data_IF_893251458574
#
_entry.id   IF_893251458574
#
_cell.length_a   1.000
_cell.length_b   1.000
_cell.length_c   1.000
_cell.angle_alpha   90.00
_cell.angle_beta   90.00
_cell.angle_gamma   90.00
#
_symmetry.space_group_name_H-M   'P 1'
#
loop_
_entity.id
_entity.type
_entity.pdbx_description
1 polymer ?
#
# COMPACT_ATOMS: atom_id res chain seq x y z
N UNK A 1 11.55 12.09 10.88
CA UNK A 1 10.11 12.39 10.57
C UNK A 1 9.55 11.11 11.75
N UNK A 2 9.85 11.58 13.38
CA UNK A 2 10.00 10.20 14.29
C UNK A 2 8.69 10.00 14.82
N UNK A 3 7.73 10.64 14.73
CA UNK A 3 6.23 10.83 15.45
C UNK A 3 5.66 11.26 14.70
N UNK A 4 4.10 10.33 14.45
CA UNK A 4 2.98 10.76 13.09
C UNK A 4 1.97 9.90 13.72
N UNK A 5 0.90 10.63 13.69
CA UNK A 5 -0.55 10.13 14.29
C UNK A 5 -1.40 8.95 13.50
N UNK A 6 -1.39 8.26 14.11
CA UNK A 6 -2.20 6.51 13.46
C UNK A 6 -4.04 6.53 13.54
N UNK A 7 -4.49 5.57 12.85
CA UNK A 7 -6.17 5.42 13.02
C UNK A 7 -5.62 4.15 13.97
N UNK A 8 -6.05 3.84 15.26
CA UNK A 8 -5.99 2.72 15.98
C UNK A 8 -7.05 1.38 15.70
N UNK A 9 -6.57 0.23 15.60
CA UNK A 9 -7.38 -1.03 14.95
C UNK A 9 -7.02 -1.70 15.91
N UNK A 10 -8.47 -2.49 16.74
CA UNK A 10 -7.92 -3.22 18.24
C UNK A 10 -7.82 -4.86 17.50
N UNK A 11 -6.51 -5.15 17.86
CA UNK A 11 -6.13 -7.03 16.99
C UNK A 11 -5.46 -7.50 18.37
N UNK A 12 -6.02 -8.59 18.09
CA UNK A 12 -5.67 -9.82 19.43
C UNK A 12 -3.98 -9.97 19.58
N UNK A 13 -3.18 -9.99 20.67
CA UNK A 13 -1.82 -10.40 21.06
C UNK A 13 -1.34 -9.03 21.68
N UNK A 14 -0.23 -8.49 21.91
CA UNK A 14 0.59 -7.73 23.01
C UNK A 14 1.22 -7.06 22.15
N UNK A 15 1.33 -7.02 20.74
CA UNK A 15 2.83 -6.48 20.02
C UNK A 15 1.72 -5.17 19.00
N UNK A 16 2.66 -3.64 18.79
CA UNK A 16 1.85 -3.22 17.85
C UNK A 16 2.27 -3.15 16.86
N UNK A 17 1.48 -2.99 15.73
CA UNK A 17 1.20 -3.40 14.49
C UNK A 17 1.46 -2.32 13.30
N UNK A 18 2.18 -2.35 12.75
CA UNK A 18 1.61 -1.20 11.59
C UNK A 18 2.24 -1.43 10.54
N UNK A 19 1.94 -0.38 9.27
CA UNK A 19 2.46 -0.81 7.73
C UNK A 19 3.96 -0.81 7.19
N UNK A 20 4.23 -1.88 7.25
CA UNK A 20 6.23 -1.34 6.77
C UNK A 20 6.47 -0.31 5.83
N UNK A 21 5.67 -0.38 4.89
CA UNK A 21 6.05 1.41 4.19
C UNK A 21 6.10 3.04 4.79
N UNK A 22 6.50 2.14 6.40
CA UNK A 22 6.14 3.63 7.05
C UNK A 22 7.05 3.17 8.46
N UNK A 23 7.81 2.50 8.25
CA UNK A 23 9.21 1.80 9.03
C UNK A 23 10.38 3.21 8.60
N UNK A 24 10.71 3.24 7.44
CA UNK A 24 11.70 4.31 7.41
C UNK A 24 11.77 5.14 7.92
N UNK A 25 10.46 6.84 8.06
CA UNK A 25 10.40 7.46 9.16
C UNK A 25 10.64 6.91 10.07
N UNK A 26 10.85 6.07 11.04
CA UNK A 26 10.70 5.89 11.81
C UNK A 26 12.17 5.44 12.58
N UNK A 27 12.97 4.66 11.44
CA UNK A 27 14.06 4.18 11.39
C UNK A 27 13.74 2.62 12.33
N UNK A 28 12.69 1.81 11.88
CA UNK A 28 12.42 0.56 12.52
C UNK A 28 12.37 -0.25 11.59
N UNK A 29 12.86 -1.66 12.16
CA UNK A 29 12.42 -2.98 11.10
C UNK A 29 12.42 -4.47 11.77
N UNK A 30 11.69 -4.00 13.13
CA UNK A 30 10.88 -5.39 13.85
C UNK A 30 11.81 -6.77 13.86
N UNK A 31 13.25 -6.55 14.45
CA UNK A 31 14.13 -7.12 14.97
C UNK A 31 13.89 -6.77 16.11
N UNK A 32 12.95 -6.39 17.46
CA UNK A 32 12.96 -6.31 18.74
C UNK A 32 12.67 -4.84 19.27
N UNK A 33 12.46 -3.79 18.15
CA UNK A 33 12.39 -2.56 18.95
C UNK A 33 11.06 -2.55 19.35
N UNK A 34 11.10 -1.34 20.95
CA UNK A 34 9.84 -0.83 21.36
C UNK A 34 9.49 0.78 20.99
N UNK A 35 8.30 0.66 20.71
CA UNK A 35 7.62 2.30 20.42
C UNK A 35 6.42 2.97 21.52
N UNK A 36 6.78 4.10 21.57
CA UNK A 36 5.99 4.79 22.43
C UNK A 36 4.52 4.84 22.08
N UNK A 37 3.81 4.86 22.64
CA UNK A 37 2.12 5.81 22.31
C UNK A 37 1.16 6.62 22.90
N UNK A 38 1.08 8.10 22.14
CA UNK A 38 0.77 8.76 22.94
C UNK A 38 -0.92 9.08 22.72
N UNK A 39 -1.49 9.31 23.47
CA UNK A 39 -3.40 9.38 23.15
C UNK A 39 -3.27 10.77 23.57
N UNK A 40 -3.95 11.30 22.52
CA UNK A 40 -4.54 13.02 22.93
C UNK A 40 -5.91 12.86 23.30
N UNK A 41 -6.19 13.67 24.35
CA UNK A 41 -7.18 13.70 25.06
C UNK A 41 -8.34 14.49 25.04
N UNK A 42 -8.38 15.85 24.16
CA UNK A 42 -9.07 16.58 23.76
C UNK A 42 -9.42 16.72 22.27
N UNK A 43 -10.43 17.08 22.01
CA UNK A 43 -11.08 17.13 20.88
C UNK A 43 -10.25 17.93 19.80
N UNK A 44 -10.29 18.94 19.98
CA UNK A 44 -8.46 19.94 19.73
C UNK A 44 -7.52 19.22 18.61
N UNK A 45 -7.11 18.61 20.18
CA UNK A 45 -5.33 18.21 19.95
C UNK A 45 -5.62 16.66 18.68
N UNK A 46 -6.70 16.26 19.08
CA UNK A 46 -7.07 14.92 17.98
C UNK A 46 -7.43 15.54 16.80
N UNK A 47 -8.10 16.39 16.77
CA UNK A 47 -8.25 17.03 15.40
C UNK A 47 -6.98 17.32 14.33
N UNK A 48 -5.87 18.43 15.39
CA UNK A 48 -4.53 18.47 14.99
C UNK A 48 -3.69 17.55 14.34
N UNK A 49 -3.67 16.65 15.31
CA UNK A 49 -3.08 15.44 15.24
C UNK A 49 -2.88 14.52 13.86
N UNK A 50 -4.48 14.42 13.69
CA UNK A 50 -5.11 13.52 12.42
C UNK A 50 -4.63 14.34 11.08
N UNK A 51 -4.89 15.89 11.49
CA UNK A 51 -4.58 16.75 10.13
C UNK A 51 -3.73 17.49 9.83
N UNK A 52 -2.60 17.05 10.57
CA UNK A 52 -1.27 18.02 10.55
C UNK A 52 -0.22 16.49 10.44
N UNK A 53 -0.48 15.75 11.80
CA UNK A 53 0.61 14.99 12.20
C UNK A 53 0.11 13.07 11.57
N UNK A 54 -0.95 12.81 10.46
CA UNK A 54 -1.51 11.97 10.12
C UNK A 54 -0.54 11.60 9.01
N UNK A 55 -0.24 10.29 8.99
CA UNK A 55 0.72 9.28 8.14
C UNK A 55 0.48 9.75 6.43
N UNK A 56 -1.08 10.17 6.36
CA UNK A 56 -0.87 10.42 4.60
C UNK A 56 -0.66 12.02 4.45
N UNK A 57 -0.67 12.92 5.29
CA UNK A 57 -0.03 13.86 5.09
C UNK A 57 1.00 14.27 5.14
N UNK A 58 1.99 13.26 5.58
CA UNK A 58 3.85 12.98 5.96
C UNK A 58 4.20 12.25 4.98
N UNK A 59 3.93 11.91 3.84
CA UNK A 59 4.10 10.98 3.02
C UNK A 59 5.74 11.31 2.75
N UNK A 60 5.87 12.64 2.49
CA UNK A 60 6.99 13.52 1.86
C UNK A 60 7.84 13.95 2.78
N UNK A 61 9.23 13.45 3.07
CA UNK A 61 10.04 14.48 3.89
C UNK A 61 10.45 16.14 3.47
N UNK A 62 10.28 16.93 4.66
CA UNK A 62 10.63 18.41 4.37
C UNK A 62 12.52 18.58 4.42
N UNK A 63 13.13 17.62 4.39
CA UNK A 63 14.61 18.13 4.73
C UNK A 63 14.59 18.63 3.18
N UNK A 64 14.59 17.49 1.79
CA UNK A 64 14.33 17.81 0.53
C UNK A 64 13.27 16.96 -0.18
N UNK A 65 11.80 16.88 0.12
CA UNK A 65 11.04 16.91 -0.91
C UNK A 65 10.87 15.56 -1.73
N UNK A 66 11.78 14.30 -0.76
CA UNK A 66 11.38 12.76 -1.46
C UNK A 66 10.42 12.49 -0.49
N UNK A 67 9.45 11.20 -1.15
CA UNK A 67 9.07 10.40 -0.45
C UNK A 67 9.58 9.37 0.52
N UNK A 68 9.00 9.66 1.75
CA UNK A 68 10.19 8.61 2.47
C UNK A 68 9.20 7.41 3.31
N UNK A 69 7.76 7.17 3.06
CA UNK A 69 6.82 6.50 3.00
C UNK A 69 6.75 5.58 1.67
N UNK A 70 7.16 4.87 1.71
CA UNK A 70 7.29 4.09 0.30
C UNK A 70 7.35 2.28 0.26
N UNK A 71 7.14 2.01 -0.87
CA UNK A 71 7.43 0.40 -1.28
C UNK A 71 8.44 0.19 -0.37
N UNK A 72 9.06 -1.12 0.55
CA UNK A 72 10.07 -1.54 0.78
C UNK A 72 10.74 -3.06 0.39
N UNK A 73 11.51 -3.56 0.59
CA UNK A 73 11.77 -4.99 0.71
C UNK A 73 11.04 -5.85 -0.61
N UNK A 74 10.52 -6.44 0.19
CA UNK A 74 9.35 -7.31 -0.32
C UNK A 74 8.77 -7.06 -1.86
N UNK A 75 8.06 -6.13 -1.26
CA UNK A 75 6.95 -5.06 -2.04
C UNK A 75 7.68 -4.73 -3.51
N UNK A 76 8.97 -4.25 -3.33
CA UNK A 76 9.36 -3.61 -4.17
C UNK A 76 10.44 -5.19 -5.03
N UNK A 77 10.82 -6.46 -4.69
CA UNK A 77 10.56 -7.73 -4.89
C UNK A 77 9.71 -8.36 -6.04
N UNK A 78 8.58 -8.54 -5.09
CA UNK A 78 7.41 -8.99 -5.69
C UNK A 78 6.73 -8.14 -7.16
N UNK A 79 7.11 -6.60 -6.81
CA UNK A 79 6.67 -5.37 -8.00
C UNK A 79 7.77 -5.91 -9.24
N UNK A 80 8.86 -6.40 -9.01
CA UNK A 80 10.14 -6.37 -9.86
C UNK A 80 8.99 -7.84 -10.52
N UNK A 81 9.47 -8.86 -10.06
CA UNK A 81 8.87 -10.20 -10.90
C UNK A 81 7.61 -10.18 -11.12
N UNK A 82 6.71 -9.68 -10.51
CA UNK A 82 5.62 -10.15 -11.17
C UNK A 82 5.31 -8.43 -12.71
N UNK A 83 6.10 -7.76 -12.94
CA UNK A 83 6.42 -6.86 -14.21
C UNK A 83 7.10 -6.59 -14.83
N UNK A 84 7.70 -8.12 -15.24
CA UNK A 84 8.84 -8.97 -15.74
C UNK A 84 8.29 -9.03 -16.83
N UNK A 85 8.83 -9.26 -18.48
CA UNK A 85 8.37 -9.26 -19.64
C UNK A 85 7.83 -10.72 -20.13
N UNK A 86 8.41 -11.57 -19.12
CA UNK A 86 8.17 -13.08 -19.69
C UNK A 86 7.02 -13.56 -18.33
N UNK A 87 6.74 -12.56 -17.70
CA UNK A 87 5.42 -12.78 -16.83
C UNK A 87 3.99 -12.96 -17.37
N UNK A 88 3.42 -14.01 -17.27
CA UNK A 88 2.27 -13.89 -17.95
C UNK A 88 0.92 -14.47 -16.72
N UNK A 89 -0.24 -14.11 -16.81
CA UNK A 89 -1.09 -14.62 -15.70
C UNK A 89 -2.47 -14.87 -16.83
N UNK A 90 -2.57 -16.20 -15.52
CA UNK A 90 -4.23 -16.44 -16.70
C UNK A 90 -5.42 -15.54 -15.63
N UNK A 91 -6.40 -15.80 -16.51
CA UNK A 91 -7.63 -15.22 -15.93
C UNK A 91 -8.12 -15.35 -14.56
N UNK A 92 -7.85 -16.38 -13.86
CA UNK A 92 -8.20 -16.80 -12.67
C UNK A 92 -7.01 -16.48 -12.05
N UNK A 93 -6.06 -16.04 -12.37
CA UNK A 93 -4.61 -15.77 -11.14
C UNK A 93 -4.89 -14.21 -11.20
N UNK A 94 -5.35 -13.47 -12.58
CA UNK A 94 -5.65 -12.13 -12.54
C UNK A 94 -6.41 -11.68 -11.83
N UNK A 95 -7.87 -12.31 -11.89
CA UNK A 95 -9.37 -12.38 -11.17
C UNK A 95 -8.58 -12.29 -9.49
N UNK A 96 -8.22 -13.24 -9.20
CA UNK A 96 -7.54 -13.58 -7.54
C UNK A 96 -6.99 -12.26 -7.16
N UNK A 97 -5.60 -11.66 -8.13
CA UNK A 97 -4.83 -11.08 -7.49
C UNK A 97 -5.73 -9.72 -7.42
N UNK A 98 -6.21 -9.52 -8.82
CA UNK A 98 -6.91 -8.14 -8.44
C UNK A 98 -8.02 -7.73 -7.48
N UNK A 99 -8.71 -9.30 -7.18
CA UNK A 99 -9.69 -8.31 -5.80
C UNK A 99 -8.71 -8.65 -4.63
N UNK A 100 -7.62 -8.35 -4.56
CA UNK A 100 -6.74 -8.18 -3.13
C UNK A 100 -6.11 -6.63 -3.31
N UNK A 101 -6.46 -6.21 -4.83
CA UNK A 101 -6.06 -4.48 -4.42
C UNK A 101 -7.40 -3.50 -4.92
N UNK A 102 -8.65 -4.44 -5.06
CA UNK A 102 -9.91 -3.78 -5.35
C UNK A 102 -9.88 -3.24 -3.97
N UNK A 103 -10.55 -1.62 -3.28
CA UNK A 103 -11.12 -1.99 -2.13
C UNK A 103 -12.68 -2.73 -2.32
N UNK A 104 -13.08 -2.98 -1.47
CA UNK A 104 -14.22 -4.58 -2.17
C UNK A 104 -15.23 -4.04 -2.36
N UNK A 105 -15.48 -2.53 -2.19
CA UNK A 105 -16.52 -1.62 -2.97
C UNK A 105 -16.61 -1.37 -4.50
N UNK A 106 -15.26 -1.39 -5.16
CA UNK A 106 -15.18 -1.08 -6.57
C UNK A 106 -15.36 -1.56 -7.73
N UNK A 107 -16.17 -1.47 -8.64
CA UNK A 107 -16.07 -2.04 -9.57
C UNK A 107 -14.57 -2.31 -10.29
N UNK A 108 -14.48 -3.59 -10.57
CA UNK A 108 -13.25 -3.95 -11.23
C UNK A 108 -13.50 -4.09 -12.80
N UNK A 109 -12.82 -3.63 -13.95
CA UNK A 109 -12.77 -3.73 -15.02
C UNK A 109 -11.55 -4.61 -15.54
N UNK A 110 -11.83 -6.13 -16.21
CA UNK A 110 -10.39 -6.11 -16.60
C UNK A 110 -9.81 -5.77 -17.88
N UNK A 111 -8.71 -5.64 -18.18
CA UNK A 111 -7.98 -5.07 -19.36
C UNK A 111 -8.78 -6.37 -19.90
N UNK A 112 -8.34 -6.11 -21.74
CA UNK A 112 -8.19 -7.43 -22.80
C UNK A 112 -6.82 -7.43 -22.56
N UNK A 113 -6.98 -9.10 -22.69
CA UNK A 113 -5.55 -9.97 -22.82
C UNK A 113 -4.72 -9.41 -23.88
N UNK A 114 -3.20 -9.74 -23.64
CA UNK A 114 -2.18 -9.11 -24.14
C UNK A 114 -2.43 -10.40 -25.10
N UNK A 115 -2.36 -11.57 -24.59
CA UNK A 115 -2.36 -12.41 -25.27
C UNK A 115 -3.61 -13.49 -25.94
N UNK A 116 -4.65 -13.47 -26.99
CA UNK A 116 -5.67 -13.83 -27.50
C UNK A 116 -5.87 -15.55 -27.24
N UNK A 117 -4.78 -15.95 -28.32
CA UNK A 117 -4.72 -17.42 -28.55
C UNK A 117 -3.38 -17.69 -28.44
N UNK A 118 -2.96 -19.55 -28.13
CA UNK A 118 -3.59 -19.89 -27.81
C UNK A 118 -4.89 -20.21 -26.35
N UNK A 119 -4.83 -19.61 -25.88
CA UNK A 119 -4.55 -18.81 -24.24
C UNK A 119 -4.34 -17.46 -24.05
N UNK A 120 -5.80 -17.04 -23.53
CA UNK A 120 -5.95 -15.73 -22.87
C UNK A 120 -5.05 -15.65 -21.77
N UNK A 121 -3.75 -14.70 -21.84
CA UNK A 121 -3.02 -13.98 -20.97
C UNK A 121 -2.57 -12.46 -21.34
N UNK A 122 -2.61 -12.50 -19.91
CA UNK A 122 -2.41 -11.20 -19.34
C UNK A 122 -0.72 -10.90 -18.30
N UNK A 123 -0.08 -9.69 -19.13
CA UNK A 123 0.73 -9.29 -18.08
C UNK A 123 0.60 -8.55 -16.74
N UNK A 124 2.32 -8.83 -16.01
CA UNK A 124 1.94 -8.18 -14.64
C UNK A 124 1.71 -6.73 -14.69
N UNK A 125 2.17 -6.41 -15.89
CA UNK A 125 2.28 -4.62 -16.07
C UNK A 125 0.67 -4.31 -16.46
N UNK A 126 -1.09 -5.29 -16.94
CA UNK A 126 -1.80 -5.08 -17.22
C UNK A 126 -2.20 -4.84 -15.43
N UNK A 127 -1.52 -6.04 -14.71
CA UNK A 127 -2.18 -5.60 -13.15
C UNK A 127 -1.82 -4.39 -12.85
N UNK A 128 -1.05 -4.13 -12.38
CA UNK A 128 0.18 -2.54 -11.90
C UNK A 128 -1.00 -1.39 -12.66
N UNK A 129 -1.33 -1.46 -14.26
CA UNK A 129 -1.96 -0.39 -14.45
C UNK A 129 -3.65 -0.19 -13.97
N UNK A 130 -4.32 -1.61 -13.17
CA UNK A 130 -5.39 -1.80 -13.17
C UNK A 130 -5.46 -1.37 -11.24
N UNK A 131 -4.24 -1.58 -11.15
CA UNK A 131 -3.94 -1.33 -9.24
C UNK A 131 -4.00 0.77 -9.20
N UNK A 132 -3.42 1.23 -10.05
CA UNK A 132 -3.56 2.51 -10.39
C UNK A 132 -4.74 3.01 -10.89
N UNK A 133 -5.61 2.24 -12.10
CA UNK A 133 -6.74 2.59 -12.35
C UNK A 133 -7.88 1.66 -12.30
N UNK A 134 -8.51 1.56 -11.24
CA UNK A 134 -9.45 0.10 -11.84
C UNK A 134 -10.67 0.04 -12.38
N UNK A 135 -11.15 1.24 -12.45
CA UNK A 135 -11.95 1.86 -14.18
C UNK A 135 -12.03 2.91 -14.38
N UNK A 136 -12.40 2.91 -15.93
CA UNK A 136 -12.32 3.79 -16.99
C UNK A 136 -13.40 5.31 -15.96
N UNK A 137 -14.45 4.85 -14.98
CA UNK A 137 -15.34 5.66 -14.79
C UNK A 137 -14.40 6.25 -13.28
N UNK A 138 -13.66 5.58 -12.43
CA UNK A 138 -12.92 6.11 -11.21
C UNK A 138 -11.88 7.55 -11.31
N UNK A 139 -12.52 8.49 -11.35
CA UNK A 139 -11.79 10.21 -10.99
C UNK A 139 -12.09 10.32 -9.38
#
# INVERSE_FOLDING_TARGET
>A
MSIMAHRAKVMPWRTFRFNECVCSPYNADFDGDEMNIHLPQTQEARAEALALMGVQNNLITSKNGEPIVAATQDFLTSAWLLTQRDTFLTKDKIANIAMYFGKAAESLELPPPTVMKPVQLWTGKQLISLMLRPSHKST
#
